data_IF_284779371064
#
_entry.id   IF_284779371064
#
_cell.length_a   1.000
_cell.length_b   1.000
_cell.length_c   1.000
_cell.angle_alpha   90.00
_cell.angle_beta   90.00
_cell.angle_gamma   90.00
#
_symmetry.space_group_name_H-M   'P 1'
#
loop_
_entity.id
_entity.type
_entity.pdbx_description
1 polymer ?
#
# COMPACT_ATOMS: atom_id res chain seq x y z
N UNK A 1 9.38 4.78 -3.81
CA UNK A 1 10.61 4.37 -3.55
C UNK A 1 11.30 5.38 -4.52
N UNK A 2 11.69 6.32 -5.35
CA UNK A 2 12.52 7.35 -5.80
C UNK A 2 12.49 8.15 -4.63
N UNK A 3 11.76 8.85 -4.00
CA UNK A 3 11.51 10.15 -2.98
C UNK A 3 12.87 9.43 -1.91
N UNK A 4 11.94 7.79 -1.44
CA UNK A 4 12.95 7.65 0.31
C UNK A 4 14.53 7.46 -0.19
N UNK A 5 14.64 6.45 -2.05
CA UNK A 5 15.88 6.42 -2.18
C UNK A 5 16.62 7.56 -2.23
N UNK A 6 16.18 8.62 -3.30
CA UNK A 6 16.78 9.82 -2.76
C UNK A 6 17.38 10.70 -1.77
N UNK A 7 16.43 10.11 -0.59
CA UNK A 7 16.55 11.00 0.64
C UNK A 7 17.38 10.03 2.05
N UNK A 8 17.39 8.84 1.55
CA UNK A 8 17.73 7.98 2.78
C UNK A 8 18.63 6.82 2.01
N UNK A 9 19.36 6.91 0.80
CA UNK A 9 20.17 5.73 0.13
C UNK A 9 19.24 4.74 -0.29
N UNK A 10 19.51 4.16 -1.42
CA UNK A 10 19.04 2.50 -1.88
C UNK A 10 18.15 1.88 -0.76
N UNK A 11 17.42 1.67 -0.93
CA UNK A 11 16.44 0.77 0.36
C UNK A 11 16.20 -0.76 -0.12
N UNK A 12 16.09 -1.88 0.06
CA UNK A 12 15.36 -3.12 0.01
C UNK A 12 13.95 -2.79 0.01
N UNK A 13 13.42 -3.35 -0.77
CA UNK A 13 11.91 -3.43 -1.21
C UNK A 13 11.35 -4.19 -1.16
N UNK A 14 9.92 -4.96 -0.08
CA UNK A 14 9.60 -6.00 -0.72
C UNK A 14 8.17 -5.91 -0.60
N UNK A 15 7.02 -6.96 -1.26
CA UNK A 15 5.90 -6.50 -1.20
C UNK A 15 5.08 -6.22 -2.07
N UNK A 16 3.90 -5.73 -2.43
CA UNK A 16 2.94 -5.82 -3.84
C UNK A 16 3.46 -4.23 -4.30
N UNK A 17 3.36 -4.39 -5.81
CA UNK A 17 3.60 -3.02 -6.24
C UNK A 17 3.63 -3.74 -7.88
N UNK A 18 3.35 -2.14 -8.37
CA UNK A 18 3.16 -2.45 -10.01
C UNK A 18 4.56 -2.82 -11.15
N UNK A 19 4.51 -2.59 -12.35
CA UNK A 19 5.52 -2.76 -13.09
C UNK A 19 6.61 -1.51 -13.26
N UNK A 20 6.16 -0.14 -12.49
CA UNK A 20 7.24 0.87 -11.81
C UNK A 20 7.71 0.48 -10.84
N UNK A 21 7.80 0.02 -9.93
CA UNK A 21 7.99 -0.11 -8.69
C UNK A 21 8.88 -1.47 -8.45
N UNK A 22 8.43 -2.40 -9.42
CA UNK A 22 9.48 -3.42 -9.94
C UNK A 22 10.42 -3.23 -10.62
N UNK A 23 10.67 -1.86 -11.70
CA UNK A 23 11.32 -1.28 -12.15
C UNK A 23 12.69 -0.73 -11.16
N UNK A 24 12.50 0.20 -9.93
CA UNK A 24 12.59 0.36 -9.42
C UNK A 24 13.52 -0.70 -8.17
N UNK A 25 13.81 -1.86 -8.06
CA UNK A 25 13.79 -2.94 -7.26
C UNK A 25 12.81 -3.60 -6.18
N UNK A 26 11.58 -3.41 -6.54
CA UNK A 26 10.81 -4.40 -5.26
C UNK A 26 10.50 -5.18 -6.17
N UNK A 27 11.28 -6.52 -4.69
CA UNK A 27 11.25 -7.82 -4.51
C UNK A 27 9.51 -8.01 -4.62
N UNK A 28 8.78 -8.44 -5.47
CA UNK A 28 7.54 -9.06 -5.16
C UNK A 28 7.32 -10.58 -4.81
N UNK A 29 6.48 -10.82 -3.84
CA UNK A 29 6.12 -12.10 -3.55
C UNK A 29 4.66 -12.32 -4.10
N UNK A 30 4.42 -11.66 -4.56
CA UNK A 30 2.85 -11.92 -4.69
C UNK A 30 2.68 -10.91 -6.22
N UNK A 31 2.10 -11.38 -7.57
CA UNK A 31 1.95 -10.97 -8.29
C UNK A 31 0.53 -9.99 -7.99
N UNK A 32 0.56 -8.37 -8.74
CA UNK A 32 -0.24 -7.74 -8.86
C UNK A 32 -2.00 -8.04 -9.64
N UNK A 33 -1.72 -8.81 -10.22
CA UNK A 33 -2.45 -9.15 -11.24
C UNK A 33 -3.62 -9.40 -10.36
N UNK A 34 -3.15 -10.41 -9.03
CA UNK A 34 -3.85 -11.01 -8.45
C UNK A 34 -4.84 -9.40 -7.26
N UNK A 35 -4.08 -8.43 -7.50
CA UNK A 35 -4.81 -7.21 -6.48
C UNK A 35 -5.68 -6.20 -7.64
N UNK A 36 -5.89 -6.58 -9.10
CA UNK A 36 -6.16 -5.85 -9.91
C UNK A 36 -7.60 -6.52 -9.99
N UNK A 37 -8.59 -5.56 -9.46
CA UNK A 37 -9.97 -5.47 -9.75
C UNK A 37 -10.73 -4.22 -10.43
N UNK A 38 -11.12 -4.73 -11.28
CA UNK A 38 -11.56 -3.73 -12.01
C UNK A 38 -13.07 -3.80 -12.13
N UNK A 39 -13.76 -2.72 -11.66
CA UNK A 39 -15.22 -1.94 -11.50
C UNK A 39 -15.80 -2.67 -9.88
N UNK A 40 -16.75 -1.77 -9.44
CA UNK A 40 -17.11 -1.85 -7.97
C UNK A 40 -17.86 -3.17 -7.60
N UNK A 41 -18.55 -3.71 -8.62
CA UNK A 41 -19.54 -5.51 -8.24
C UNK A 41 -18.27 -6.29 -8.65
N UNK A 42 -17.30 -6.36 -9.13
CA UNK A 42 -16.31 -7.16 -9.03
C UNK A 42 -15.46 -7.57 -7.96
N UNK A 43 -15.32 -6.34 -7.11
CA UNK A 43 -14.66 -5.89 -6.06
C UNK A 43 -15.24 -6.54 -5.08
N UNK A 44 -16.16 -5.88 -4.91
CA UNK A 44 -16.99 -6.95 -3.81
C UNK A 44 -17.20 -8.96 -3.83
N UNK A 45 -17.17 -9.07 -5.20
CA UNK A 45 -17.01 -10.61 -5.37
C UNK A 45 -15.79 -11.45 -5.20
N UNK A 46 -14.59 -10.38 -5.21
CA UNK A 46 -13.36 -10.58 -5.14
C UNK A 46 -12.61 -10.51 -3.31
N UNK A 47 -13.87 -9.93 -3.18
CA UNK A 47 -13.18 -9.74 -1.39
C UNK A 47 -12.71 -10.63 -0.25
N UNK A 48 -13.25 -11.84 -0.42
CA UNK A 48 -13.21 -13.11 0.32
C UNK A 48 -11.46 -13.00 -0.12
N UNK A 49 -11.09 -13.29 -1.88
CA UNK A 49 -10.10 -13.83 -1.99
C UNK A 49 -8.21 -12.58 -1.70
N UNK A 50 -9.21 -11.50 -1.99
CA UNK A 50 -8.14 -10.14 -1.33
C UNK A 50 -7.90 -10.00 0.07
N UNK A 51 -9.29 -10.94 0.98
CA UNK A 51 -9.20 -11.02 2.42
C UNK A 51 -7.64 -11.40 2.37
N UNK A 52 -7.73 -12.94 1.64
CA UNK A 52 -6.61 -14.34 1.71
C UNK A 52 -5.86 -13.84 1.18
N UNK A 53 -5.48 -12.74 0.65
CA UNK A 53 -4.12 -12.21 -0.10
C UNK A 53 -3.79 -11.50 1.23
N UNK A 54 -4.66 -10.46 1.49
CA UNK A 54 -3.69 -9.77 2.62
C UNK A 54 -3.66 -10.68 4.15
N UNK A 55 -4.05 -11.51 4.30
CA UNK A 55 -3.34 -12.37 5.34
C UNK A 55 -2.36 -13.33 5.10
N UNK A 56 -2.12 -13.28 3.90
CA UNK A 56 -0.94 -14.10 3.35
C UNK A 56 0.58 -12.69 3.17
N UNK A 57 -0.14 -11.61 2.93
CA UNK A 57 0.94 -10.67 3.19
C UNK A 57 1.24 -10.13 3.65
N UNK A 58 0.16 -9.72 5.31
CA UNK A 58 0.77 -9.89 6.31
C UNK A 58 1.78 -10.86 6.37
N UNK A 59 1.72 -12.37 6.58
CA UNK A 59 2.68 -13.11 7.20
C UNK A 59 3.81 -12.85 6.66
N UNK A 60 4.30 -12.58 5.32
CA UNK A 60 5.68 -11.98 4.53
C UNK A 60 5.82 -11.33 5.17
N UNK A 61 5.35 -9.94 5.63
CA UNK A 61 5.61 -9.03 6.59
C UNK A 61 6.33 -9.20 7.86
N UNK A 62 5.62 -9.95 8.50
CA UNK A 62 5.89 -10.57 9.72
C UNK A 62 6.85 -11.38 9.77
N UNK A 63 7.19 -12.04 8.54
CA UNK A 63 8.72 -13.34 8.26
C UNK A 63 9.91 -12.00 7.98
N UNK A 64 9.71 -11.43 7.24
CA UNK A 64 10.67 -9.99 6.67
C UNK A 64 11.06 -9.18 7.60
N UNK A 65 10.31 -8.83 8.52
CA UNK A 65 10.29 -7.65 9.73
C UNK A 65 11.22 -6.33 9.25
N UNK A 66 10.42 -5.82 8.33
CA UNK A 66 11.14 -4.76 7.71
C UNK A 66 11.17 -3.03 8.54
N UNK A 67 11.79 -2.39 8.82
CA UNK A 67 12.03 -1.22 9.13
C UNK A 67 10.57 -0.35 9.36
N UNK A 68 9.96 -0.40 7.73
CA UNK A 68 8.80 0.45 7.57
C UNK A 68 7.87 -0.19 6.75
N UNK A 69 6.35 -0.02 6.98
CA UNK A 69 5.77 -0.41 5.79
C UNK A 69 4.72 0.58 5.13
N UNK A 70 4.51 0.52 3.80
CA UNK A 70 4.08 1.28 3.58
C UNK A 70 2.63 0.86 2.16
N UNK A 71 1.24 1.48 2.63
CA UNK A 71 0.12 1.29 2.25
C UNK A 71 -0.39 2.24 1.55
N UNK A 72 -0.41 1.56 0.19
CA UNK A 72 -1.17 2.58 -1.53
C UNK A 72 -1.91 2.20 -1.91
N UNK A 73 -3.31 2.82 -0.97
CA UNK A 73 -4.64 1.97 -1.66
C UNK A 73 -5.91 3.02 -1.46
N UNK A 74 -7.53 2.76 -1.75
CA UNK A 74 -8.48 3.34 -0.92
C UNK A 74 -8.79 2.84 0.48
N UNK A 75 -9.36 3.90 1.12
CA UNK A 75 -9.62 3.77 2.47
C UNK A 75 -9.76 1.91 3.45
N UNK A 76 -10.96 1.86 2.25
CA UNK A 76 -11.09 0.48 3.43
C UNK A 76 -10.26 -0.87 2.83
N UNK A 77 -9.83 -1.20 1.99
CA UNK A 77 -8.84 -1.84 2.37
C UNK A 77 -7.33 -2.30 3.21
N UNK A 78 -6.58 -1.35 3.16
CA UNK A 78 -5.58 -0.33 3.62
C UNK A 78 -6.17 -0.52 5.23
N UNK A 79 -6.94 0.04 5.50
CA UNK A 79 -7.45 0.51 7.00
C UNK A 79 -7.44 -0.88 7.69
N UNK A 80 -8.11 -1.95 7.16
CA UNK A 80 -8.42 -3.45 7.60
C UNK A 80 -6.90 -4.10 7.58
N UNK A 81 -5.94 -4.06 6.81
CA UNK A 81 -4.92 -4.85 6.27
C UNK A 81 -3.61 -3.92 7.73
N UNK A 82 -3.72 -2.97 7.62
CA UNK A 82 -3.16 -2.18 8.81
C UNK A 82 -3.27 -2.52 10.35
N UNK A 83 -4.59 -2.67 10.20
CA UNK A 83 -5.06 -3.54 11.74
C UNK A 83 -4.90 -4.40 12.23
N UNK A 84 -4.78 -5.92 11.14
CA UNK A 84 -4.65 -6.91 11.11
C UNK A 84 -3.21 -7.13 11.08
N UNK A 85 -2.08 -6.36 10.56
CA UNK A 85 -0.56 -6.06 10.72
C UNK A 85 -0.36 -6.04 12.05
N UNK A 86 -1.34 -4.94 12.64
CA UNK A 86 -0.72 -4.42 13.83
C UNK A 86 -0.88 -5.40 15.20
N UNK A 87 -2.31 -6.17 14.76
CA UNK A 87 -2.39 -7.50 15.24
C UNK A 87 -1.41 -8.08 15.41
N UNK A 88 -0.63 -8.64 14.22
CA UNK A 88 -0.13 -9.72 14.18
C UNK A 88 1.37 -9.48 14.80
N UNK A 89 2.09 -7.90 14.42
CA UNK A 89 3.25 -7.31 15.09
C UNK A 89 2.89 -7.67 16.40
N UNK A 90 1.87 -6.95 17.41
CA UNK A 90 2.04 -7.24 18.62
C UNK A 90 2.34 -8.62 18.93
N UNK A 91 1.15 -9.50 18.36
CA UNK A 91 1.56 -11.27 18.87
C UNK A 91 2.67 -11.71 18.76
N UNK A 92 3.89 -11.05 17.73
CA UNK A 92 5.57 -10.99 17.35
C UNK A 92 6.25 -11.12 17.77
N UNK A 93 5.91 -10.09 19.21
CA UNK A 93 6.86 -8.97 19.81
C UNK A 93 7.73 -8.09 18.74
N UNK A 94 6.93 -7.24 18.06
CA UNK A 94 7.47 -6.72 16.74
C UNK A 94 6.60 -5.43 16.62
N UNK A 95 7.46 -4.34 16.33
CA UNK A 95 6.97 -3.09 15.86
C UNK A 95 7.63 -2.50 15.17
N UNK A 96 7.13 -1.89 13.56
CA UNK A 96 7.40 -1.08 12.68
C UNK A 96 6.23 -0.18 12.71
N UNK A 97 6.93 0.95 12.34
CA UNK A 97 5.84 2.44 11.43
C UNK A 97 4.83 1.90 10.43
N UNK A 98 3.99 1.91 9.85
CA UNK A 98 2.74 1.92 8.84
C UNK A 98 2.23 3.42 8.61
N UNK A 99 2.62 3.30 7.48
CA UNK A 99 2.37 4.80 6.74
C UNK A 99 1.39 4.77 5.18
N UNK A 100 0.29 5.01 5.53
CA UNK A 100 -0.63 4.84 4.90
C UNK A 100 -0.47 6.32 3.71
N UNK A 101 -0.26 5.92 2.42
CA UNK A 101 -0.26 6.83 1.33
C UNK A 101 -1.71 7.02 0.28
N UNK A 102 -2.39 8.28 1.21
CA UNK A 102 -3.54 8.57 -0.14
C UNK A 102 -3.09 9.65 -1.11
N UNK A 103 -4.15 9.24 -2.09
CA UNK A 103 -3.80 10.36 -3.10
C UNK A 103 -5.10 11.54 -2.49
N UNK A 104 -4.29 12.95 -2.19
CA UNK A 104 -5.47 13.70 -1.81
C UNK A 104 -7.20 13.77 -2.90
N UNK A 105 -7.76 13.85 -2.16
CA UNK A 105 -9.30 13.39 -2.90
C UNK A 105 -9.33 14.64 -3.92
N UNK A 106 -9.18 16.06 -3.42
CA UNK A 106 -9.28 16.42 -4.56
C UNK A 106 -8.93 16.75 -5.62
N UNK A 107 -7.81 15.81 -6.18
CA UNK A 107 -7.33 15.40 -7.18
C UNK A 107 -8.49 14.49 -8.18
N UNK A 108 -9.02 13.89 -7.23
CA UNK A 108 -9.98 12.56 -8.05
C UNK A 108 -11.57 12.90 -8.80
N UNK A 109 -11.76 14.27 -8.80
CA UNK A 109 -12.84 14.83 -9.40
C UNK A 109 -12.28 15.77 -10.45
N UNK A 110 -12.30 15.90 -11.85
CA UNK A 110 -11.73 16.77 -12.67
C UNK A 110 -12.70 17.74 -12.86
N UNK A 111 -11.93 18.80 -12.21
CA UNK A 111 -12.11 20.56 -13.15
C UNK A 111 -13.39 20.67 -12.46
N UNK A 112 -13.48 21.38 -11.59
CA UNK A 112 -14.78 22.50 -10.60
C UNK A 112 -12.95 23.61 -10.27
N UNK A 113 -13.50 24.51 -11.07
CA UNK A 113 -12.48 26.01 -11.20
C UNK A 113 -12.60 26.08 -9.14
N UNK A 114 -11.06 26.16 -9.01
CA UNK A 114 -10.21 27.49 -8.11
C UNK A 114 -9.67 28.16 -8.90
N UNK A 115 -9.84 29.64 -10.02
CA UNK A 115 -9.16 30.58 -9.82
C UNK A 115 -9.16 31.48 -8.83
N UNK A 116 -8.61 31.01 -8.01
CA UNK A 116 -7.99 32.24 -6.74
C UNK A 116 -7.12 31.69 -5.68
N UNK A 117 -5.66 31.33 -6.30
CA UNK A 117 -4.46 31.11 -5.16
C UNK A 117 -4.17 32.78 -5.25
N UNK A 118 -3.65 33.21 -4.17
CA UNK A 118 -3.02 34.73 -4.11
C UNK A 118 -1.98 33.80 -3.65
N UNK A 119 -0.27 34.06 -4.85
CA UNK A 119 0.91 33.74 -4.08
C UNK A 119 1.32 34.56 -3.03
N UNK A 120 1.79 34.34 -2.19
CA UNK A 120 2.93 35.11 -1.01
C UNK A 120 3.96 35.52 -1.96
#
# INVERSE_FOLDING_TARGET
MKAVNGGWGPQEWIGVGGPAMRAEGLVGTTDMEALTVFGFSAALAAYPRLSRLADRLVDDVIAARPKAVITVDVKGFSLRFAARLKRRMKSAGWHAPVIHCVAPTVWAWGHGAATGWPNP
#
